data_IF_945861837421
#
_entry.id   IF_945861837421
#
_cell.length_a   1.000
_cell.length_b   1.000
_cell.length_c   1.000
_cell.angle_alpha   90.00
_cell.angle_beta   90.00
_cell.angle_gamma   90.00
#
_symmetry.space_group_name_H-M   'P 1'
#
loop_
_entity.id
_entity.type
_entity.pdbx_description
1 polymer ?
#
# COMPACT_ATOMS: atom_id res chain seq x y z
N UNK A 1 -23.86 7.39 -9.20
CA UNK A 1 -22.32 6.66 -9.28
C UNK A 1 -22.47 5.58 -10.02
N UNK A 2 -21.42 5.54 -10.53
CA UNK A 2 -20.85 4.37 -11.44
C UNK A 2 -20.01 3.64 -10.47
N UNK A 3 -20.16 2.55 -9.84
CA UNK A 3 -19.17 1.75 -8.82
C UNK A 3 -18.22 0.94 -10.10
N UNK A 4 -17.11 0.91 -10.06
CA UNK A 4 -15.96 0.36 -10.92
C UNK A 4 -16.42 -1.16 -10.48
N UNK A 5 -16.11 -2.06 -11.43
CA UNK A 5 -16.24 -3.23 -11.18
C UNK A 5 -15.29 -3.89 -10.63
N UNK A 6 -14.03 -3.32 -11.31
CA UNK A 6 -12.79 -3.62 -10.62
C UNK A 6 -12.59 -3.52 -9.01
N UNK A 7 -13.13 -2.24 -8.74
CA UNK A 7 -13.24 -1.44 -6.83
C UNK A 7 -14.02 -2.93 -6.00
N UNK A 8 -15.40 -3.17 -6.64
CA UNK A 8 -15.93 -4.52 -6.35
C UNK A 8 -15.12 -5.44 -5.76
N UNK A 9 -14.75 -6.25 -6.73
CA UNK A 9 -14.08 -7.34 -6.79
C UNK A 9 -13.04 -7.01 -5.88
N UNK A 10 -12.13 -6.22 -5.90
CA UNK A 10 -11.00 -5.85 -5.10
C UNK A 10 -11.17 -5.16 -3.31
N UNK A 11 -12.38 -4.80 -3.00
CA UNK A 11 -13.29 -4.53 -1.79
C UNK A 11 -13.38 -6.05 -1.64
N UNK A 12 -13.99 -6.76 -2.51
CA UNK A 12 -14.80 -7.95 -1.82
C UNK A 12 -14.03 -8.83 -1.57
N UNK A 13 -12.47 -9.04 -2.09
CA UNK A 13 -11.43 -10.00 -2.35
C UNK A 13 -10.32 -9.82 -0.90
N UNK A 14 -10.48 -8.49 -0.70
CA UNK A 14 -9.35 -7.74 -0.11
C UNK A 14 -8.75 -9.22 1.48
N UNK A 15 -10.02 -9.44 2.43
CA UNK A 15 -9.88 -10.29 3.50
C UNK A 15 -9.13 -11.23 2.97
N UNK A 16 -10.30 -12.10 2.36
CA UNK A 16 -9.66 -13.64 1.65
C UNK A 16 -7.69 -13.64 1.10
N UNK A 17 -7.65 -12.13 0.16
CA UNK A 17 -6.05 -12.38 0.06
C UNK A 17 -4.99 -11.78 1.25
N UNK A 18 -5.71 -11.29 2.33
CA UNK A 18 -4.74 -11.27 3.57
C UNK A 18 -4.36 -12.07 4.00
N UNK A 19 -5.66 -13.17 4.66
CA UNK A 19 -5.27 -14.65 4.73
C UNK A 19 -4.24 -15.11 3.82
N UNK A 20 -3.97 -15.13 2.90
CA UNK A 20 -3.19 -16.04 2.04
C UNK A 20 -1.97 -14.94 2.39
N UNK A 21 -1.79 -13.83 2.30
CA UNK A 21 -0.84 -12.91 2.84
C UNK A 21 0.08 -13.43 3.66
N UNK A 22 -0.78 -13.45 5.16
CA UNK A 22 -0.43 -14.02 6.35
C UNK A 22 0.40 -15.31 5.96
N UNK A 23 -0.56 -16.13 5.57
CA UNK A 23 0.08 -17.82 5.46
C UNK A 23 1.71 -17.81 4.96
N UNK A 24 1.59 -17.06 3.78
CA UNK A 24 3.06 -16.67 2.69
C UNK A 24 4.17 -16.29 3.81
N UNK A 25 3.83 -15.00 4.25
CA UNK A 25 4.59 -14.93 5.60
C UNK A 25 5.06 -15.46 6.51
N UNK A 26 4.00 -16.40 6.93
CA UNK A 26 4.57 -16.89 8.23
C UNK A 26 5.50 -18.64 8.02
N UNK A 27 4.92 -18.88 6.95
CA UNK A 27 5.44 -20.54 6.29
C UNK A 27 6.26 -20.36 5.36
N UNK A 28 6.99 -19.04 4.55
CA UNK A 28 7.29 -18.96 3.41
C UNK A 28 8.35 -17.91 3.21
N UNK A 29 8.43 -16.95 4.81
CA UNK A 29 9.18 -16.40 5.00
C UNK A 29 9.54 -14.87 4.30
N UNK A 30 8.18 -14.79 3.60
CA UNK A 30 8.15 -13.49 2.47
C UNK A 30 7.92 -12.12 3.53
N UNK A 31 8.88 -11.02 2.58
CA UNK A 31 8.35 -9.59 3.25
C UNK A 31 6.77 -9.21 2.34
N UNK A 32 6.44 -8.31 2.72
CA UNK A 32 5.35 -7.76 2.59
C UNK A 32 5.07 -7.72 1.24
N UNK A 33 5.82 -6.67 0.80
CA UNK A 33 5.59 -6.48 -1.12
C UNK A 33 5.19 -7.94 -1.58
N UNK A 34 6.24 -9.09 -1.15
CA UNK A 34 6.54 -9.81 -1.89
C UNK A 34 5.29 -11.09 -1.83
N UNK A 35 4.82 -11.48 -0.89
CA UNK A 35 3.69 -12.28 -0.10
C UNK A 35 2.53 -11.51 -0.63
N UNK A 36 1.82 -10.03 -0.87
CA UNK A 36 1.14 -9.56 -1.26
C UNK A 36 0.91 -9.80 -3.28
N UNK A 37 2.17 -9.30 -3.25
CA UNK A 37 2.30 -9.29 -4.91
C UNK A 37 2.05 -11.21 -5.35
N UNK A 38 2.79 -12.09 -4.69
CA UNK A 38 2.30 -13.47 -4.63
C UNK A 38 0.84 -13.95 -4.76
N UNK A 39 0.24 -13.26 -3.43
CA UNK A 39 -0.70 -13.77 -3.34
C UNK A 39 -1.82 -13.00 -4.36
N UNK A 40 -1.52 -12.27 -4.49
CA UNK A 40 -2.50 -11.15 -5.66
C UNK A 40 -2.73 -11.39 -6.73
N UNK A 41 -2.19 -12.13 -7.28
CA UNK A 41 -1.48 -13.62 -8.62
C UNK A 41 -2.15 -14.52 -8.40
N UNK A 42 -2.23 -15.82 -7.23
CA UNK A 42 -3.11 -16.25 -7.06
C UNK A 42 -4.52 -16.21 -6.95
N UNK A 43 -4.63 -15.23 -6.61
CA UNK A 43 -6.21 -14.82 -6.12
C UNK A 43 -6.57 -14.32 -7.47
N UNK A 44 -5.96 -13.32 -8.37
CA UNK A 44 -6.55 -12.85 -9.46
C UNK A 44 -6.30 -14.27 -10.51
N UNK A 45 -5.70 -14.89 -10.56
CA UNK A 45 -5.74 -16.53 -11.57
C UNK A 45 -6.91 -17.13 -11.33
N UNK A 46 -7.23 -17.73 -9.85
CA UNK A 46 -8.66 -18.31 -9.60
C UNK A 46 -10.11 -17.50 -9.78
N UNK A 47 -10.03 -15.83 -9.93
CA UNK A 47 -11.01 -15.53 -10.41
C UNK A 47 -10.97 -15.01 -11.90
N UNK A 48 -9.95 -15.00 -12.38
CA UNK A 48 -9.97 -15.39 -13.87
C UNK A 48 -10.61 -17.24 -14.92
N UNK A 49 -10.33 -18.30 -14.05
CA UNK A 49 -10.57 -19.04 -14.61
C UNK A 49 -12.23 -19.26 -13.67
N UNK A 50 -12.36 -18.81 -12.62
CA UNK A 50 -13.87 -19.09 -11.88
C UNK A 50 -15.11 -18.64 -12.61
N UNK A 51 -14.45 -17.08 -12.87
CA UNK A 51 -15.79 -16.07 -13.23
C UNK A 51 -15.50 -15.47 -14.63
N UNK A 52 -14.48 -16.09 -15.55
CA UNK A 52 -14.14 -15.10 -16.74
C UNK A 52 -13.86 -13.20 -16.57
N UNK A 53 -13.30 -13.25 -15.41
CA UNK A 53 -13.24 -12.02 -15.13
C UNK A 53 -12.12 -11.53 -16.53
N UNK A 54 -12.37 -10.00 -17.14
CA UNK A 54 -11.55 -9.89 -18.24
C UNK A 54 -10.28 -9.49 -17.28
N UNK A 55 -9.30 -10.08 -18.57
CA UNK A 55 -7.98 -9.00 -18.12
C UNK A 55 -6.99 -8.11 -17.88
N UNK A 56 -8.35 -7.14 -18.28
CA UNK A 56 -8.48 -5.93 -18.29
C UNK A 56 -8.19 -4.92 -16.81
N UNK A 57 -9.34 -6.34 -16.22
CA UNK A 57 -9.57 -5.53 -14.71
C UNK A 57 -8.41 -6.08 -13.99
N UNK A 58 -7.72 -7.07 -13.81
CA UNK A 58 -6.53 -7.75 -12.86
C UNK A 58 -5.69 -6.75 -12.83
N UNK A 59 -5.23 -5.71 -14.00
CA UNK A 59 -4.13 -4.98 -13.38
C UNK A 59 -4.56 -3.66 -12.78
N UNK A 60 -5.97 -2.87 -12.61
CA UNK A 60 -6.85 -2.59 -11.84
C UNK A 60 -6.53 -3.04 -10.45
N UNK A 61 -7.35 -3.96 -10.18
CA UNK A 61 -7.54 -4.81 -9.15
C UNK A 61 -6.13 -4.70 -8.24
N UNK A 62 -4.93 -5.36 -9.01
CA UNK A 62 -3.56 -5.45 -8.39
C UNK A 62 -3.07 -3.99 -7.82
N UNK A 63 -3.53 -2.94 -8.58
CA UNK A 63 -3.01 -1.55 -8.34
C UNK A 63 -4.09 -1.49 -7.28
N UNK A 64 -4.93 -1.23 -7.17
CA UNK A 64 -5.75 -1.17 -5.71
C UNK A 64 -5.02 -1.94 -4.69
N UNK A 65 -4.89 -3.10 -4.45
CA UNK A 65 -4.06 -4.32 -3.53
C UNK A 65 -2.64 -3.57 -3.03
N UNK A 66 -2.47 -3.30 -4.25
CA UNK A 66 -0.71 -2.91 -3.91
C UNK A 66 -0.37 -1.19 -3.35
N UNK A 67 -1.60 -0.58 -3.86
CA UNK A 67 -1.53 0.68 -3.26
C UNK A 67 -1.89 0.87 -1.63
N UNK A 68 -2.84 -0.19 -1.15
CA UNK A 68 -2.50 -0.44 0.39
C UNK A 68 -1.52 -0.19 1.25
N UNK A 69 -0.28 -1.00 0.28
CA UNK A 69 0.84 -0.83 0.78
C UNK A 69 2.06 0.66 1.32
N UNK A 70 1.50 1.62 -0.08
CA UNK A 70 2.11 2.61 -0.27
C UNK A 70 1.22 3.38 0.53
N UNK A 71 -0.06 3.52 0.88
CA UNK A 71 -0.86 4.26 1.66
C UNK A 71 -0.33 4.06 3.46
N UNK A 72 0.62 3.15 3.76
CA UNK A 72 0.88 2.91 5.08
C UNK A 72 2.52 3.91 4.85
N UNK A 73 2.91 4.12 4.17
CA UNK A 73 4.20 5.32 4.05
C UNK A 73 3.66 6.50 3.85
N UNK A 74 4.02 7.08 5.05
CA UNK A 74 3.52 8.36 5.06
C UNK A 74 4.30 9.44 5.57
N UNK A 75 5.77 9.33 5.37
CA UNK A 75 6.88 10.19 4.95
C UNK A 75 7.55 10.11 3.98
N UNK A 76 8.61 11.21 3.61
CA UNK A 76 9.23 11.99 2.84
C UNK A 76 8.63 11.89 1.79
N UNK A 77 8.77 11.57 0.25
CA UNK A 77 8.23 11.86 -0.88
C UNK A 77 7.10 10.90 -1.31
N UNK A 78 6.80 9.78 -0.45
CA UNK A 78 5.78 9.10 -0.80
C UNK A 78 4.87 9.12 -0.66
N UNK A 79 3.49 10.19 0.50
CA UNK A 79 2.81 10.71 0.28
C UNK A 79 2.02 10.92 -0.98
N UNK A 80 3.40 12.14 -1.76
CA UNK A 80 2.94 13.15 -2.93
C UNK A 80 2.69 12.52 -4.36
N UNK A 81 3.93 10.68 -4.09
CA UNK A 81 3.91 10.10 -5.55
C UNK A 81 2.93 9.10 -5.06
N UNK A 82 1.99 8.60 -4.01
CA UNK A 82 0.88 7.75 -3.85
C UNK A 82 0.01 8.72 -4.50
N UNK A 83 -0.27 9.91 -4.11
CA UNK A 83 -1.35 10.40 -4.38
C UNK A 83 -1.63 11.12 -6.05
N UNK A 84 -0.65 10.69 -6.35
CA UNK A 84 -0.49 10.99 -7.90
C UNK A 84 -0.71 9.31 -8.90
N UNK A 85 -0.93 8.51 -8.24
CA UNK A 85 -1.44 7.41 -8.78
C UNK A 85 -2.82 7.31 -9.52
N UNK A 86 -2.79 7.14 -10.82
CA UNK A 86 -4.43 6.78 -11.32
C UNK A 86 -5.47 6.43 -10.38
N UNK A 87 -5.11 5.11 -9.54
CA UNK A 87 -5.95 4.39 -8.83
C UNK A 87 -5.94 5.08 -7.42
N UNK A 88 -5.10 6.23 -7.21
CA UNK A 88 -5.60 6.31 -5.99
C UNK A 88 -6.88 6.85 -5.17
N UNK A 89 -7.75 7.64 -6.05
CA UNK A 89 -9.38 7.71 -5.37
C UNK A 89 -10.11 6.26 -5.08
N UNK A 90 -9.48 5.26 -5.67
CA UNK A 90 -10.08 4.03 -5.54
C UNK A 90 -9.45 2.99 -3.97
N UNK A 91 -8.07 3.40 -4.22
CA UNK A 91 -7.32 3.12 -3.26
C UNK A 91 -7.60 3.40 -1.93
N UNK A 92 -8.07 4.56 -1.73
CA UNK A 92 -8.18 5.27 -0.62
C UNK A 92 -9.93 4.81 -0.15
N UNK A 93 -10.94 4.74 -1.43
CA UNK A 93 -12.23 4.42 -1.11
C UNK A 93 -12.04 2.93 -0.53
N UNK A 94 -11.30 2.24 -0.55
CA UNK A 94 -10.76 0.75 -0.21
C UNK A 94 -10.34 0.99 1.49
N UNK A 95 -9.30 1.50 2.04
CA UNK A 95 -9.10 1.94 3.09
C UNK A 95 -9.96 2.69 3.77
N UNK A 96 -10.76 3.56 3.48
CA UNK A 96 -12.17 4.05 3.91
C UNK A 96 -13.20 3.00 4.65
N UNK A 97 -13.32 2.07 3.51
CA UNK A 97 -14.09 0.95 3.91
C UNK A 97 -13.44 -0.11 4.97
N UNK A 98 -12.24 -0.49 4.70
CA UNK A 98 -11.04 -0.92 5.55
C UNK A 98 -11.01 -0.17 7.24
N UNK A 99 -11.14 1.08 7.15
CA UNK A 99 -11.46 1.61 7.89
C UNK A 99 -12.61 1.71 9.31
N UNK A 100 -13.77 1.34 9.10
CA UNK A 100 -14.95 0.90 9.48
C UNK A 100 -15.03 -0.18 9.91
N UNK A 101 -14.53 -1.57 9.07
CA UNK A 101 -14.22 -2.85 9.54
C UNK A 101 -13.91 -3.34 10.22
N UNK A 102 -12.14 -2.79 10.50
CA UNK A 102 -10.70 -3.08 10.98
C UNK A 102 -10.63 -1.88 12.58
N UNK A 103 -11.03 -0.80 12.75
CA UNK A 103 -11.23 0.17 13.74
C UNK A 103 -9.52 0.31 13.52
N UNK A 104 -9.30 1.02 14.94
CA UNK A 104 -8.04 0.71 15.13
C UNK A 104 -6.80 1.97 14.14
N UNK A 105 -5.92 1.31 14.01
CA UNK A 105 -4.68 2.31 13.67
C UNK A 105 -5.35 2.19 11.83
N UNK A 106 -5.96 1.85 11.24
CA UNK A 106 -6.51 1.85 10.23
C UNK A 106 -7.48 2.86 10.08
N UNK A 107 -8.41 3.45 11.28
CA UNK A 107 -9.09 4.65 11.11
C UNK A 107 -8.16 5.97 10.85
N UNK A 108 -6.99 5.40 12.08
CA UNK A 108 -6.02 6.63 12.06
C UNK A 108 -5.38 6.96 10.65
N UNK A 109 -5.18 5.99 9.94
CA UNK A 109 -4.45 5.73 8.33
C UNK A 109 -5.04 6.47 7.46
N UNK A 110 -6.80 6.39 7.65
CA UNK A 110 -7.92 7.14 6.73
C UNK A 110 -8.10 8.36 6.73
N UNK A 111 -7.87 8.34 8.04
CA UNK A 111 -8.27 9.82 8.54
C UNK A 111 -6.96 10.90 8.47
N UNK A 112 -5.75 10.42 8.36
CA UNK A 112 -4.62 11.40 8.05
C UNK A 112 -4.76 11.19 6.32
N UNK A 113 -4.97 10.26 5.75
CA UNK A 113 -4.72 10.28 3.79
C UNK A 113 -5.62 11.70 3.62
N UNK A 114 -7.75 11.43 4.26
CA UNK A 114 -8.57 12.11 3.94
C UNK A 114 -7.81 13.86 4.43
N UNK A 115 -6.93 13.72 5.17
CA UNK A 115 -6.42 15.52 5.64
C UNK A 115 -5.88 16.04 4.83
N UNK A 116 -5.30 14.95 4.40
CA UNK A 116 -3.51 15.36 3.50
C UNK A 116 -4.26 15.70 2.14
N UNK A 117 -5.03 15.26 1.96
CA UNK A 117 -6.28 15.23 0.34
C UNK A 117 -6.86 16.41 0.60
N UNK A 118 -6.93 16.87 1.31
CA UNK A 118 -7.67 18.86 1.92
C UNK A 118 -7.30 19.39 2.00
N UNK A 119 -5.52 19.64 2.58
CA UNK A 119 -4.09 19.85 2.60
C UNK A 119 -3.51 20.98 1.63
N UNK A 120 -3.34 22.26 1.61
CA UNK A 120 -2.29 22.88 0.66
C UNK A 120 -1.16 21.91 0.86
N UNK A 121 -0.11 22.77 0.06
CA UNK A 121 1.42 22.22 0.32
C UNK A 121 2.14 22.29 1.70
N UNK A 122 2.00 23.88 2.01
CA UNK A 122 2.82 23.84 3.28
C UNK A 122 1.88 22.67 5.06
N UNK A 123 1.06 22.86 4.87
CA UNK A 123 0.19 21.97 5.62
C UNK A 123 0.21 20.40 5.34
N UNK A 124 0.70 19.76 3.95
CA UNK A 124 1.02 18.42 3.73
C UNK A 124 2.62 18.10 4.21
N UNK A 125 3.33 19.37 3.95
CA UNK A 125 4.59 19.39 4.76
C UNK A 125 4.86 19.35 6.32
N UNK A 126 3.78 19.95 6.94
CA UNK A 126 3.53 19.77 8.29
C UNK A 126 3.29 18.27 8.54
N UNK A 127 2.03 17.87 8.08
CA UNK A 127 1.40 16.43 8.18
C UNK A 127 2.96 15.15 8.16
N UNK A 128 3.48 15.40 7.19
CA UNK A 128 4.76 14.32 6.88
C UNK A 128 5.60 14.59 7.85
N UNK A 129 6.21 15.55 8.24
CA UNK A 129 7.13 16.23 9.07
C UNK A 129 6.76 15.32 10.67
N UNK A 130 5.07 15.51 11.10
CA UNK A 130 4.81 15.05 12.22
C UNK A 130 4.83 13.65 11.76
N UNK A 131 4.44 12.79 10.75
CA UNK A 131 4.92 11.43 10.59
C UNK A 131 6.02 11.41 10.97
N UNK A 132 7.43 12.06 10.46
CA UNK A 132 8.64 11.20 10.66
C UNK A 132 9.23 11.67 11.76
N UNK A 133 8.58 12.94 13.01
CA UNK A 133 8.72 12.59 14.17
C UNK A 133 8.66 11.69 15.33
N UNK A 134 7.28 11.08 14.61
CA UNK A 134 6.55 9.76 15.29
C UNK A 134 7.09 8.80 14.80
N UNK A 135 7.80 8.54 13.36
CA UNK A 135 9.01 7.17 13.51
C UNK A 135 10.05 7.50 12.25
N UNK A 136 10.47 7.86 13.72
CA UNK A 136 12.51 8.20 12.91
C UNK A 136 12.31 7.34 11.83
N UNK A 137 12.86 7.28 10.69
CA UNK A 137 13.92 6.66 9.69
C UNK A 137 15.51 5.62 10.50
N UNK A 138 15.47 4.63 10.90
CA UNK A 138 16.67 4.25 10.97
C UNK A 138 17.55 4.62 10.25
N UNK A 139 18.66 5.61 11.07
CA UNK A 139 19.78 6.04 10.99
C UNK A 139 20.77 4.81 10.23
N UNK A 140 20.66 5.38 8.78
CA UNK A 140 21.60 4.88 7.82
C UNK A 140 22.80 4.96 8.53
N UNK A 141 22.93 3.44 8.91
CA UNK A 141 25.13 3.41 8.86
C UNK A 141 26.04 3.65 7.85
N UNK A 142 25.99 4.64 7.64
CA UNK A 142 27.21 4.66 6.94
C UNK A 142 28.74 4.04 6.90
N UNK A 143 28.00 2.57 6.43
CA UNK A 143 29.73 2.25 6.46
C UNK A 143 30.70 3.08 5.36
N UNK A 144 31.38 3.41 6.06
CA UNK A 144 32.75 4.26 5.40
C UNK A 144 33.96 3.24 5.02
N UNK A 145 32.83 3.09 3.73
CA UNK A 145 33.99 1.87 3.14
C UNK A 145 35.46 2.38 2.96
N UNK A 146 36.17 1.85 4.07
CA UNK A 146 38.09 2.17 4.02
C UNK A 146 38.23 1.67 3.02
N UNK A 147 38.73 2.99 2.03
CA UNK A 147 39.44 2.48 0.68
C UNK A 147 40.75 1.89 1.30
N UNK A 148 40.83 0.75 0.40
CA UNK A 148 42.22 -0.11 0.55
C UNK A 148 43.67 0.87 0.75
N UNK A 149 44.14 1.02 1.46
CA UNK A 149 45.82 1.54 1.78
C UNK A 149 46.55 0.97 0.45
N UNK A 150 46.88 1.94 -0.79
CA UNK A 150 47.65 1.87 -1.67
C UNK A 150 48.81 0.93 -0.65
N UNK A 151 49.15 -0.37 -1.18
CA UNK A 151 50.30 -0.92 -1.12
C UNK A 151 51.09 -0.74 -2.16
N UNK A 152 52.20 0.04 -1.14
CA UNK A 152 53.93 0.59 -2.02
C UNK A 152 54.44 -1.11 -2.57
#
# INVERSE_FOLDING_TARGET
MRINPAFLVAAFFWYPLREKVDVLKNEGGLNNHDAYALAGNEVLDQLCRSLAAPRRHTSVIRDIWMLQLQLLKRTGSHPARTMEHQKFRAAFDLLAMRAEVEGGETVELAKWWHEYQLSNQEQRRQLVQEQQKLHPAPKKKYYRRRKPKAAN
#
